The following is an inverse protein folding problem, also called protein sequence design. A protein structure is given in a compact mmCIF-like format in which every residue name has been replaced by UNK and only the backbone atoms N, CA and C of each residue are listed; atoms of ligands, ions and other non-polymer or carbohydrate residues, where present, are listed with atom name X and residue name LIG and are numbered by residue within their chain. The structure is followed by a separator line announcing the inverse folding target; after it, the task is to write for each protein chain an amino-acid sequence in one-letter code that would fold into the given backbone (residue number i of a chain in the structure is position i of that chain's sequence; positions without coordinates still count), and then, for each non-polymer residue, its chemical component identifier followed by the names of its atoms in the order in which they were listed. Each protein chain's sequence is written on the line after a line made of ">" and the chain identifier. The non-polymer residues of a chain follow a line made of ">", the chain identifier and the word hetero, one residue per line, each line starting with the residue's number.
data_IF_202233407390
#
_entry.id   IF_202233407390
#
_cell.length_a   1.000
_cell.length_b   1.000
_cell.length_c   1.000
_cell.angle_alpha   90.00
_cell.angle_beta   90.00
_cell.angle_gamma   90.00
#
_symmetry.space_group_name_H-M   'P 1'
#
loop_
_entity.id
_entity.type
_entity.pdbx_description
1 polymer ?
#
# COMPACT_ATOMS: atom_id res chain seq x y z
N UNK A 1 -6.62 20.33 19.66
CA UNK A 1 -7.37 19.76 18.12
C UNK A 1 -6.55 18.57 17.40
N UNK A 2 -7.15 17.64 17.28
CA UNK A 2 -5.96 16.42 16.17
C UNK A 2 -6.68 17.38 14.67
N UNK A 3 -5.20 17.65 14.41
CA UNK A 3 -5.44 18.01 12.71
C UNK A 3 -5.45 16.32 11.93
N UNK A 4 -7.09 16.34 11.44
CA UNK A 4 -6.84 15.62 10.48
C UNK A 4 -5.68 15.68 9.24
N UNK A 5 -5.16 14.64 8.58
CA UNK A 5 -4.31 14.81 7.78
C UNK A 5 -4.85 13.93 6.71
N UNK A 6 -5.10 15.01 6.03
CA UNK A 6 -5.36 14.90 4.31
C UNK A 6 -4.47 14.33 3.50
N UNK A 7 -4.62 13.10 2.92
CA UNK A 7 -3.91 12.19 2.19
C UNK A 7 -4.06 11.88 0.88
N UNK A 8 -5.59 12.37 0.72
CA UNK A 8 -6.22 12.80 -0.85
C UNK A 8 -5.06 12.52 -1.74
N UNK A 9 -5.27 11.79 -2.61
CA UNK A 9 -4.21 12.03 -4.36
C UNK A 9 -2.53 11.56 -3.79
N UNK A 10 -2.33 11.65 -2.51
CA UNK A 10 -0.84 11.37 -1.84
C UNK A 10 -0.48 10.06 -2.56
N UNK A 11 0.56 9.68 -3.21
CA UNK A 11 1.53 8.61 -3.84
C UNK A 11 2.74 8.55 -2.94
N UNK A 12 2.75 6.64 -1.97
CA UNK A 12 3.30 6.15 -1.52
C UNK A 12 3.60 4.62 -2.24
N UNK A 13 4.73 5.40 -2.67
CA UNK A 13 5.59 3.97 -3.57
C UNK A 13 4.68 3.14 -4.84
N UNK A 14 3.64 2.72 -4.99
CA UNK A 14 2.75 1.93 -6.17
C UNK A 14 1.10 2.09 -5.18
N UNK A 15 1.37 2.85 -3.97
CA UNK A 15 0.15 3.32 -3.45
C UNK A 15 -0.39 4.36 -4.28
N UNK A 16 -1.31 4.97 -4.15
CA UNK A 16 -1.95 6.25 -4.24
C UNK A 16 -3.36 6.17 -3.19
N UNK A 17 -3.38 7.19 -1.91
CA UNK A 17 -4.61 7.29 -1.23
C UNK A 17 -5.77 8.12 -2.12
N UNK A 18 -7.10 7.60 -2.42
CA UNK A 18 -7.84 7.73 -2.52
C UNK A 18 -8.46 8.62 -1.42
N UNK A 19 -9.48 7.58 -0.78
CA UNK A 19 -9.98 8.53 0.59
C UNK A 19 -9.75 7.93 2.14
N UNK A 20 -10.15 8.84 2.68
CA UNK A 20 -10.23 8.42 4.56
C UNK A 20 -11.39 7.06 4.28
N UNK A 21 -11.23 6.17 5.50
CA UNK A 21 -12.63 5.42 5.79
C UNK A 21 -12.87 5.89 7.16
N UNK A 22 -14.50 5.39 7.64
CA UNK A 22 -14.68 4.64 9.13
C UNK A 22 -13.76 4.66 9.94
N UNK A 23 -13.05 3.37 9.57
CA UNK A 23 -12.01 2.65 9.97
C UNK A 23 -10.76 3.33 10.65
N UNK A 24 -10.49 2.77 11.62
CA UNK A 24 -8.80 3.13 12.58
C UNK A 24 -8.29 2.14 13.06
N UNK A 25 -7.26 2.35 12.39
CA UNK A 25 -6.74 1.27 13.39
C UNK A 25 -5.07 1.98 13.88
N UNK A 26 -4.92 1.56 14.78
CA UNK A 26 -3.17 1.81 15.91
C UNK A 26 -3.19 3.39 15.65
N UNK A 27 -4.22 3.80 16.23
CA UNK A 27 -4.90 5.34 16.21
C UNK A 27 -5.04 5.95 15.21
N UNK A 28 -4.50 5.41 13.97
CA UNK A 28 -4.93 6.22 12.82
C UNK A 28 -5.84 5.59 11.95
N UNK A 29 -6.41 7.19 11.07
CA UNK A 29 -7.44 6.91 10.21
C UNK A 29 -7.04 5.79 8.80
N UNK A 30 -7.76 4.70 8.53
CA UNK A 30 -7.21 3.97 7.25
C UNK A 30 -7.77 4.07 5.86
N UNK A 31 -7.19 4.11 5.59
CA UNK A 31 -7.18 4.83 4.12
C UNK A 31 -7.09 4.07 2.50
N UNK A 32 -8.12 4.15 1.91
CA UNK A 32 -8.45 3.41 0.67
C UNK A 32 -7.28 3.69 -0.30
N UNK A 33 -6.49 2.74 -0.45
CA UNK A 33 -5.37 3.31 -1.69
C UNK A 33 -5.83 2.18 -2.83
N UNK A 34 -5.42 2.84 -3.93
CA UNK A 34 -5.59 1.91 -5.25
C UNK A 34 -3.56 1.99 -5.66
N UNK A 35 -3.44 0.59 -5.82
CA UNK A 35 -2.20 0.40 -6.15
C UNK A 35 -1.83 0.18 -7.52
N UNK A 36 -1.26 0.69 -7.85
CA UNK A 36 -0.33 0.78 -9.80
C UNK A 36 -0.66 -0.11 -10.27
N UNK A 37 -0.43 -1.84 -9.77
CA UNK A 37 -1.39 -2.98 -9.62
C UNK A 37 -2.87 -3.51 -9.84
N UNK A 38 -3.77 -2.49 -10.07
CA UNK A 38 -5.06 -2.25 -10.11
C UNK A 38 -5.84 -2.65 -8.87
N UNK A 39 -5.15 -3.04 -7.93
CA UNK A 39 -6.01 -3.36 -6.79
C UNK A 39 -6.26 -2.41 -5.65
N UNK A 40 -7.17 -2.30 -5.34
CA UNK A 40 -7.53 -1.38 -4.00
C UNK A 40 -7.22 -2.02 -2.59
N UNK A 41 -6.50 -1.39 -1.75
CA UNK A 41 -6.07 -2.26 -0.38
C UNK A 41 -6.51 -0.83 0.71
N UNK A 42 -6.72 -0.99 1.97
CA UNK A 42 -7.25 -0.72 3.15
C UNK A 42 -5.79 -0.78 3.72
N UNK A 43 -5.05 1.14 4.04
CA UNK A 43 -3.85 0.82 4.79
C UNK A 43 -3.93 2.34 5.54
N UNK A 44 -3.23 1.79 7.14
CA UNK A 44 -3.62 2.79 8.07
C UNK A 44 -3.03 4.30 7.52
N UNK A 45 -3.02 5.26 7.88
CA UNK A 45 -2.00 6.37 7.74
C UNK A 45 -0.54 6.39 8.29
N UNK A 46 -0.79 5.72 9.33
CA UNK A 46 0.67 5.27 9.89
C UNK A 46 2.00 4.95 9.13
N UNK A 47 1.24 3.42 8.57
CA UNK A 47 1.82 2.82 7.41
C UNK A 47 2.35 3.16 6.08
N UNK A 48 1.22 4.39 5.33
CA UNK A 48 1.51 5.03 4.72
C UNK A 48 2.51 5.35 4.81
N UNK A 49 2.45 6.72 6.08
CA UNK A 49 3.47 7.94 6.32
C UNK A 49 4.67 7.41 6.60
N UNK A 50 5.04 5.89 7.25
CA UNK A 50 6.00 5.46 7.73
C UNK A 50 6.98 4.76 6.82
N UNK A 51 5.93 4.30 5.35
CA UNK A 51 6.63 3.81 3.97
C UNK A 51 6.89 2.58 4.54
N UNK A 52 6.06 1.87 5.41
CA UNK A 52 6.05 0.49 5.70
C UNK A 52 5.24 -0.10 4.47
N UNK A 53 4.35 0.78 3.78
CA UNK A 53 3.53 -0.40 3.03
C UNK A 53 3.73 0.78 1.37
N UNK A 54 4.01 0.07 0.52
CA UNK A 54 4.54 0.76 -0.34
C UNK A 54 3.90 0.04 -1.82
N UNK A 55 2.69 -1.31 -1.96
CA UNK A 55 2.59 -1.57 -2.36
C UNK A 55 1.54 -2.66 -1.56
N UNK A 56 0.48 -3.17 -3.11
CA UNK A 56 -0.51 -4.68 -2.88
C UNK A 56 -0.20 -5.40 -2.50
N UNK A 57 1.20 -5.65 -2.19
CA UNK A 57 1.92 -7.16 -2.38
C UNK A 57 2.28 -7.63 -3.75
N UNK A 58 2.40 -6.93 -4.95
CA UNK A 58 2.50 -7.24 -6.02
C UNK A 58 4.32 -7.34 -6.16
N UNK A 59 5.14 -6.03 -5.75
CA UNK A 59 6.13 -6.51 -5.59
C UNK A 59 6.88 -7.59 -4.96
N UNK A 60 6.71 -7.89 -4.16
CA UNK A 60 6.97 -8.92 -3.59
C UNK A 60 6.98 -10.37 -4.80
N UNK A 61 5.42 -9.85 -5.50
CA UNK A 61 5.33 -11.54 -6.25
C UNK A 61 6.64 -11.27 -7.73
N UNK A 62 6.82 -10.01 -7.87
CA UNK A 62 7.63 -9.39 -9.37
C UNK A 62 9.28 -10.41 -8.82
N UNK A 63 9.30 -10.00 -7.87
CA UNK A 63 10.46 -10.69 -7.04
C UNK A 63 11.19 -12.17 -7.00
N UNK A 64 10.01 -12.83 -6.60
CA UNK A 64 9.76 -13.97 -6.35
C UNK A 64 9.75 -15.20 -7.76
N UNK A 65 9.59 -14.23 -8.84
CA UNK A 65 9.70 -14.49 -10.57
C UNK A 65 10.69 -15.06 -11.26
N UNK A 66 11.94 -13.70 -10.24
CA UNK A 66 13.20 -13.57 -11.09
C UNK A 66 13.67 -15.21 -10.42
N UNK A 67 13.54 -15.75 -9.56
CA UNK A 67 14.23 -16.87 -9.24
C UNK A 67 13.45 -18.19 -9.23
N UNK A 68 12.70 -18.62 -9.62
CA UNK A 68 11.84 -19.52 -10.81
C UNK A 68 12.20 -19.75 -12.12
N UNK A 69 12.49 -18.59 -12.62
CA UNK A 69 12.93 -18.89 -14.32
C UNK A 69 14.24 -19.51 -14.67
N UNK A 70 14.92 -20.04 -12.86
CA UNK A 70 16.03 -20.33 -13.56
C UNK A 70 16.42 -22.06 -12.95
N UNK A 71 15.50 -22.69 -12.72
CA UNK A 71 15.20 -23.93 -12.44
C UNK A 71 14.05 -24.62 -13.18
N UNK A 72 13.80 -24.36 -14.13
CA UNK A 72 13.07 -25.25 -15.30
C UNK A 72 13.88 -25.93 -16.35
N UNK A 73 15.09 -26.13 -15.85
CA UNK A 73 16.25 -27.22 -17.01
C UNK A 73 17.09 -27.94 -15.77
N UNK A 74 16.88 -29.04 -14.97
CA UNK A 74 16.95 -30.18 -15.10
C UNK A 74 16.53 -31.50 -15.56
#
# INVERSE_FOLDING_TARGET
>A
MRRRIDLAGQRFGRLVALEPTEKRSDGSVVWRCQCDCGKVVEVNAHRLRKGNTKSCGCLKKDRFKQYRAGIDNV
#
